data_IF_845480018555
#
_entry.id   IF_845480018555
#
_cell.length_a   1.000
_cell.length_b   1.000
_cell.length_c   1.000
_cell.angle_alpha   90.00
_cell.angle_beta   90.00
_cell.angle_gamma   90.00
#
_symmetry.space_group_name_H-M   'P 1'
#
loop_
_entity.id
_entity.type
_entity.pdbx_description
1 polymer ?
#
# COMPACT_ATOMS: atom_id res chain seq x y z
N UNK A 1 -2.15 -5.91 -14.78
CA UNK A 1 -2.22 -4.41 -14.34
C UNK A 1 -3.22 -4.13 -13.40
N UNK A 2 -4.03 -3.65 -14.35
CA UNK A 2 -5.59 -3.66 -13.48
C UNK A 2 -5.60 -4.75 -13.48
N UNK A 3 -6.74 -4.53 -12.09
CA UNK A 3 -7.82 -6.04 -11.71
C UNK A 3 -8.52 -5.71 -11.26
N UNK A 4 -9.89 -5.70 -11.91
CA UNK A 4 -11.41 -5.47 -11.54
C UNK A 4 -11.73 -5.77 -10.33
N UNK A 5 -12.70 -5.53 -9.48
CA UNK A 5 -12.81 -5.97 -8.34
C UNK A 5 -13.52 -6.80 -8.51
N UNK A 6 -13.61 -8.34 -8.20
CA UNK A 6 -14.21 -9.72 -8.04
C UNK A 6 -14.26 -10.20 -6.27
N UNK A 7 -15.32 -11.15 -6.40
CA UNK A 7 -14.85 -11.70 -5.08
C UNK A 7 -13.44 -13.19 -4.94
N UNK A 8 -12.59 -12.98 -4.85
CA UNK A 8 -11.31 -13.45 -4.67
C UNK A 8 -11.67 -14.90 -3.91
N UNK A 9 -12.59 -14.94 -3.34
CA UNK A 9 -12.55 -16.48 -2.29
C UNK A 9 -11.71 -16.49 -1.25
N UNK A 10 -11.18 -15.42 -0.38
CA UNK A 10 -10.00 -15.04 -0.33
C UNK A 10 -9.06 -16.02 -0.55
N UNK A 11 -8.19 -16.14 -1.73
CA UNK A 11 -7.33 -16.64 -2.58
C UNK A 11 -6.31 -14.82 -3.15
N UNK A 12 -5.06 -15.17 -3.46
CA UNK A 12 -4.45 -14.31 -3.54
C UNK A 12 -4.78 -13.53 -4.80
N UNK A 13 -4.89 -11.91 -4.35
CA UNK A 13 -5.36 -11.25 -6.00
C UNK A 13 -3.88 -10.89 -6.61
N UNK A 14 -2.99 -10.41 -6.28
CA UNK A 14 -1.39 -11.18 -6.66
C UNK A 14 -0.65 -11.98 -5.82
N UNK A 15 -0.35 -13.31 -6.92
CA UNK A 15 0.40 -14.14 -6.12
C UNK A 15 1.37 -13.87 -6.38
N UNK A 16 2.53 -14.75 -5.61
CA UNK A 16 4.31 -14.91 -5.80
C UNK A 16 4.59 -15.39 -7.51
N UNK A 17 5.21 -14.28 -7.44
CA UNK A 17 5.98 -14.64 -8.94
C UNK A 17 4.87 -13.85 -9.69
N UNK A 18 4.37 -12.90 -9.50
CA UNK A 18 3.56 -12.23 -10.46
C UNK A 18 4.13 -11.59 -11.48
N UNK A 19 3.39 -11.70 -12.96
CA UNK A 19 3.99 -11.20 -13.91
C UNK A 19 4.40 -10.07 -14.30
N UNK A 20 3.89 -9.25 -13.47
CA UNK A 20 4.11 -7.65 -13.31
C UNK A 20 5.06 -7.25 -12.26
N UNK A 21 4.55 -7.60 -11.13
CA UNK A 21 4.76 -6.92 -10.01
C UNK A 21 5.87 -8.24 -8.97
N UNK A 22 7.10 -9.26 -9.81
CA UNK A 22 7.03 -9.97 -8.57
C UNK A 22 7.83 -10.05 -7.60
N UNK A 23 8.04 -8.95 -7.07
CA UNK A 23 8.51 -8.48 -5.86
C UNK A 23 7.44 -8.46 -5.13
N UNK A 24 6.28 -8.51 -5.02
CA UNK A 24 4.86 -8.20 -4.17
C UNK A 24 4.08 -9.17 -3.91
N UNK A 25 3.57 -9.26 -3.19
CA UNK A 25 2.37 -10.11 -3.07
C UNK A 25 0.98 -9.23 -2.41
N UNK A 26 -0.40 -9.86 -2.86
CA UNK A 26 -1.38 -9.31 -1.99
C UNK A 26 -2.31 -10.29 -1.88
N UNK A 27 -3.06 -10.25 -1.07
CA UNK A 27 -4.46 -10.46 -1.03
C UNK A 27 -5.59 -10.23 0.27
N UNK A 28 -6.86 -10.46 0.17
CA UNK A 28 -7.90 -9.81 0.65
C UNK A 28 -8.80 -10.91 1.13
N UNK A 29 -8.54 -10.70 2.63
CA UNK A 29 -9.69 -12.11 3.12
C UNK A 29 -10.39 -11.59 3.97
N UNK A 30 -12.04 -12.12 3.78
CA UNK A 30 -13.18 -11.87 4.41
C UNK A 30 -13.30 -12.43 5.13
N UNK A 31 -14.27 -12.52 6.66
CA UNK A 31 -14.51 -13.70 7.52
C UNK A 31 -15.13 -12.78 8.13
N UNK A 32 -16.37 -13.51 9.06
CA UNK A 32 -17.17 -12.60 10.05
C UNK A 32 -16.53 -13.93 11.66
N UNK A 33 -16.90 -13.38 12.58
CA UNK A 33 -16.33 -13.57 14.38
C UNK A 33 -16.43 -15.05 14.72
N UNK A 34 -14.85 -15.16 15.27
CA UNK A 34 -14.97 -16.63 15.32
C UNK A 34 -14.20 -17.60 13.95
N UNK A 35 -14.46 -16.94 12.71
CA UNK A 35 -13.82 -17.59 11.22
C UNK A 35 -12.14 -17.71 12.18
N UNK A 36 -11.38 -18.09 11.10
CA UNK A 36 -10.10 -17.99 11.27
C UNK A 36 -9.35 -18.54 9.43
N UNK A 37 -7.92 -17.80 9.88
CA UNK A 37 -7.53 -17.66 8.27
C UNK A 37 -6.13 -18.17 8.33
N UNK A 38 -5.69 -19.07 7.34
CA UNK A 38 -4.22 -19.55 8.13
C UNK A 38 -3.66 -19.51 6.35
N UNK A 39 -2.41 -19.12 6.33
CA UNK A 39 -1.58 -18.69 5.56
C UNK A 39 -0.02 -18.96 5.31
N UNK A 40 0.69 -19.30 4.22
CA UNK A 40 1.81 -19.59 4.59
C UNK A 40 2.61 -18.76 3.45
N UNK A 41 3.24 -17.94 2.95
CA UNK A 41 3.35 -17.53 1.95
C UNK A 41 5.44 -17.78 1.92
N UNK A 42 5.60 -18.49 0.63
CA UNK A 42 7.04 -19.35 1.19
C UNK A 42 8.16 -17.88 -0.10
N UNK A 43 9.10 -17.48 1.15
CA UNK A 43 9.74 -16.68 -0.05
C UNK A 43 9.45 -14.99 0.27
N UNK A 44 8.63 -14.85 0.98
CA UNK A 44 7.60 -13.46 1.14
C UNK A 44 8.03 -13.32 2.70
N UNK A 45 8.19 -11.90 2.71
CA UNK A 45 8.06 -11.52 3.85
C UNK A 45 6.32 -10.86 4.20
N UNK A 46 5.46 -11.17 5.26
CA UNK A 46 4.27 -10.36 4.99
C UNK A 46 3.90 -9.51 6.13
N UNK A 47 2.51 -8.66 6.14
CA UNK A 47 1.92 -7.96 6.75
C UNK A 47 0.35 -8.09 6.37
N UNK A 48 0.04 -7.98 7.86
CA UNK A 48 -1.49 -8.51 8.11
C UNK A 48 -2.10 -7.16 8.49
N UNK A 49 -3.10 -6.39 7.78
CA UNK A 49 -3.74 -5.58 8.05
C UNK A 49 -5.34 -5.54 8.01
N UNK A 50 -5.56 -5.43 9.49
CA UNK A 50 -7.02 -5.24 9.02
C UNK A 50 -7.76 -3.81 8.36
N UNK A 51 -7.98 -4.02 7.87
CA UNK A 51 -9.01 -2.74 6.58
C UNK A 51 -10.33 -1.94 7.41
N UNK A 52 -11.17 -3.03 7.87
CA UNK A 52 -12.15 -3.01 9.10
C UNK A 52 -12.19 -4.45 9.98
N UNK A 53 -12.80 -4.31 10.87
CA UNK A 53 -12.73 -5.34 11.98
C UNK A 53 -11.83 -5.51 12.90
N UNK A 54 -11.76 -6.80 13.63
CA UNK A 54 -10.32 -6.78 14.47
C UNK A 54 -10.30 -8.38 15.02
N UNK A 55 -8.87 -8.46 14.70
CA UNK A 55 -8.37 -10.08 14.82
C UNK A 55 -7.10 -10.35 15.85
N UNK A 56 -7.23 -11.74 16.16
CA UNK A 56 -6.51 -11.82 16.96
C UNK A 56 -5.06 -12.93 16.14
N UNK A 57 -4.18 -12.31 15.91
CA UNK A 57 -2.77 -12.73 15.26
C UNK A 57 -2.19 -14.29 16.39
N UNK A 58 -2.07 -14.97 15.29
CA UNK A 58 -0.99 -16.08 15.71
C UNK A 58 0.28 -15.96 15.15
N UNK A 59 1.48 -16.17 15.45
CA UNK A 59 2.57 -16.41 14.47
C UNK A 59 4.31 -17.01 15.90
N UNK A 60 4.43 -18.05 14.83
CA UNK A 60 5.94 -18.80 15.52
C UNK A 60 5.43 -18.78 17.24
N UNK A 61 4.27 -19.01 17.40
CA UNK A 61 3.84 -18.92 18.87
C UNK A 61 3.19 -17.85 19.78
N UNK A 62 3.63 -16.36 19.02
CA UNK A 62 3.21 -15.55 19.68
C UNK A 62 1.66 -14.86 19.11
N UNK A 63 1.18 -14.92 20.34
CA UNK A 63 -0.14 -14.20 19.73
C UNK A 63 -0.21 -12.42 20.13
N UNK A 64 -0.82 -11.59 18.76
CA UNK A 64 -0.88 -10.24 19.30
C UNK A 64 -2.57 -10.00 19.03
N UNK A 65 -2.92 -9.53 20.05
CA UNK A 65 -4.42 -9.24 20.22
C UNK A 65 -5.25 -8.26 19.81
N UNK A 66 -6.51 -8.10 19.53
CA UNK A 66 -7.30 -7.12 19.05
C UNK A 66 -6.81 -6.00 18.46
N UNK A 67 -6.20 -6.66 16.93
CA UNK A 67 -5.45 -5.72 16.19
C UNK A 67 -6.62 -5.64 15.34
N UNK A 68 -6.51 -3.94 15.00
CA UNK A 68 -7.61 -3.14 14.02
C UNK A 68 -8.78 -2.52 15.35
N UNK A 69 -8.77 -1.33 14.59
CA UNK A 69 -9.83 -0.48 15.17
C UNK A 69 -11.05 0.46 14.59
N UNK A 70 -10.96 0.13 13.65
CA UNK A 70 -12.09 0.69 12.37
C UNK A 70 -13.25 -0.33 11.98
N UNK A 71 -14.35 -0.18 12.37
CA UNK A 71 -15.94 -1.04 12.16
C UNK A 71 -16.38 -0.86 10.62
N UNK A 72 -16.41 0.17 9.76
CA UNK A 72 -17.42 0.20 8.56
C UNK A 72 -16.07 0.42 7.54
N UNK A 73 -15.21 1.21 7.81
CA UNK A 73 -14.59 1.54 6.35
C UNK A 73 -13.48 2.11 6.87
N UNK A 74 -12.16 2.50 5.99
CA UNK A 74 -10.94 2.82 6.30
C UNK A 74 -10.81 4.61 6.53
N UNK A 75 -11.88 4.57 6.63
CA UNK A 75 -12.07 6.29 7.11
C UNK A 75 -12.04 6.34 8.28
N UNK A 76 -12.29 5.51 8.97
CA UNK A 76 -13.25 5.35 10.45
C UNK A 76 -12.02 5.16 11.26
N UNK A 77 -10.57 5.27 11.09
CA UNK A 77 -9.65 5.31 11.85
C UNK A 77 -8.71 4.77 11.58
N UNK A 78 -7.54 4.66 12.40
CA UNK A 78 -5.96 4.48 12.04
C UNK A 78 -5.62 3.23 12.31
N UNK A 79 -4.89 2.26 11.30
CA UNK A 79 -4.51 1.24 10.79
C UNK A 79 -3.49 0.48 11.85
N UNK A 80 -3.62 -0.98 12.05
CA UNK A 80 -2.53 -1.54 13.03
C UNK A 80 -2.47 -2.90 12.57
N UNK A 81 -1.29 -3.51 12.54
CA UNK A 81 -1.14 -4.44 11.52
C UNK A 81 0.10 -5.51 12.30
N UNK A 82 0.34 -6.41 12.04
CA UNK A 82 1.40 -7.86 12.24
C UNK A 82 2.28 -7.79 11.55
N UNK A 83 3.41 -7.81 11.06
CA UNK A 83 4.42 -8.10 10.94
C UNK A 83 4.71 -10.18 11.23
N UNK A 84 4.74 -10.39 9.71
CA UNK A 84 4.77 -12.05 9.33
C UNK A 84 6.55 -11.96 8.45
N UNK A 85 7.63 -12.77 9.37
CA UNK A 85 8.32 -13.06 8.70
C UNK A 85 8.70 -14.01 7.68
N UNK A 86 10.06 -14.24 6.59
CA UNK A 86 9.47 -14.82 5.45
C UNK A 86 9.10 -16.63 5.85
N UNK A 87 8.48 -16.41 4.80
CA UNK A 87 8.22 -18.33 5.00
C UNK A 87 7.50 -18.67 6.13
N UNK A 88 7.18 -18.04 7.36
CA UNK A 88 6.56 -18.22 8.36
C UNK A 88 5.00 -18.51 8.05
N UNK A 89 4.21 -19.86 8.49
CA UNK A 89 3.00 -19.59 9.05
C UNK A 89 1.95 -18.78 9.60
N UNK A 90 1.63 -17.90 9.34
CA UNK A 90 0.56 -17.00 10.18
C UNK A 90 -0.92 -17.63 10.47
N UNK A 91 -1.73 -17.34 11.70
CA UNK A 91 -3.39 -17.43 11.74
C UNK A 91 -3.48 -16.14 11.90
N UNK A 92 -4.48 -15.98 11.51
CA UNK A 92 -5.78 -14.69 12.27
C UNK A 92 -7.01 -15.94 12.67
N UNK A 93 -7.79 -14.54 14.12
CA UNK A 93 -9.31 -14.89 14.08
C UNK A 93 -9.55 -13.87 14.31
N UNK A 94 -10.86 -14.23 13.14
CA UNK A 94 -11.71 -12.68 13.31
C UNK A 94 -12.63 -12.50 14.84
N UNK A 95 -12.76 -11.30 14.92
CA UNK A 95 -13.06 -11.10 16.73
C UNK A 95 -14.52 -10.61 16.39
N UNK A 96 -14.59 -9.98 15.48
CA UNK A 96 -15.71 -9.06 14.73
C UNK A 96 -16.17 -9.59 13.21
N UNK A 97 -17.78 -9.46 13.22
CA UNK A 97 -17.99 -9.90 11.87
C UNK A 97 -18.10 -8.89 10.88
N UNK A 98 -17.89 -8.80 9.43
CA UNK A 98 -17.97 -8.40 8.28
C UNK A 98 -16.23 -7.86 8.28
N UNK A 99 -15.43 -8.44 8.49
CA UNK A 99 -14.00 -8.25 9.33
C UNK A 99 -13.54 -8.31 7.79
N UNK A 100 -12.57 -7.62 7.36
CA UNK A 100 -11.87 -7.35 5.88
C UNK A 100 -10.03 -7.15 6.40
N UNK A 101 -9.87 -7.99 5.88
CA UNK A 101 -7.84 -8.44 6.19
C UNK A 101 -6.69 -7.99 5.17
N UNK A 102 -6.51 -7.12 5.03
CA UNK A 102 -4.79 -6.85 3.82
C UNK A 102 -4.42 -8.00 3.82
N UNK A 103 -3.63 -9.11 3.16
CA UNK A 103 -2.12 -9.36 3.73
C UNK A 103 -1.17 -9.00 2.06
N UNK A 104 -0.41 -7.66 2.98
CA UNK A 104 0.38 -7.67 2.00
C UNK A 104 1.93 -8.11 2.08
N UNK A 105 2.53 -8.04 1.13
CA UNK A 105 3.91 -9.19 1.10
C UNK A 105 5.11 -8.69 0.10
N UNK A 106 6.14 -9.08 0.31
CA UNK A 106 7.36 -8.93 -0.67
C UNK A 106 8.38 -9.77 0.01
N UNK A 107 9.18 -9.99 -1.25
CA UNK A 107 10.29 -10.87 -1.78
C UNK A 107 11.31 -10.40 -0.78
N UNK A 108 11.62 -11.54 0.22
CA UNK A 108 12.33 -11.46 1.18
C UNK A 108 13.46 -12.70 1.60
N UNK A 109 14.71 -12.74 1.84
CA UNK A 109 15.57 -13.83 1.97
C UNK A 109 15.75 -14.50 3.67
N UNK A 110 15.55 -13.43 4.85
CA UNK A 110 16.30 -13.47 6.12
C UNK A 110 14.52 -13.76 6.92
N UNK A 111 14.55 -14.79 8.02
CA UNK A 111 14.28 -14.83 8.24
C UNK A 111 13.93 -13.44 10.09
N UNK A 112 12.93 -12.78 9.87
CA UNK A 112 13.08 -11.29 10.61
C UNK A 112 12.51 -12.18 12.34
N UNK A 113 12.18 -11.05 13.06
CA UNK A 113 11.17 -11.83 14.03
C UNK A 113 9.24 -10.91 14.13
N UNK A 114 8.68 -11.68 14.62
CA UNK A 114 7.07 -11.36 14.43
C UNK A 114 7.08 -9.86 15.37
N UNK A 115 6.28 -8.98 15.18
CA UNK A 115 6.12 -7.80 15.55
C UNK A 115 4.94 -6.88 15.52
N UNK A 116 3.98 -6.87 16.61
CA UNK A 116 2.64 -6.04 16.12
C UNK A 116 3.28 -4.33 15.92
N UNK A 117 2.47 -3.60 15.07
CA UNK A 117 2.71 -2.13 14.64
C UNK A 117 0.58 -1.86 15.08
N UNK A 118 0.86 -0.79 16.73
CA UNK A 118 0.28 -0.31 16.88
C UNK A 118 0.17 1.21 16.28
N UNK A 119 -0.88 1.94 16.86
CA UNK A 119 -1.77 3.11 16.13
C UNK A 119 -0.21 4.41 16.36
N UNK A 120 -0.06 4.15 17.84
CA UNK A 120 0.85 4.73 18.53
C UNK A 120 2.41 4.58 17.89
N UNK A 121 2.78 3.55 16.90
CA UNK A 121 3.62 3.19 16.36
C UNK A 121 3.86 3.93 14.80
N UNK A 122 2.65 4.36 14.55
CA UNK A 122 2.62 4.80 12.92
C UNK A 122 3.44 6.34 12.82
N UNK A 123 3.74 6.13 11.48
CA UNK A 123 4.23 7.48 11.36
C UNK A 123 3.44 8.16 10.07
N UNK A 124 2.87 9.30 10.48
CA UNK A 124 1.88 9.76 9.51
C UNK A 124 2.34 11.22 8.78
N UNK A 125 1.98 11.49 7.73
CA UNK A 125 2.11 12.39 7.01
C UNK A 125 1.40 13.11 6.24
N UNK A 126 1.09 14.31 6.67
CA UNK A 126 0.08 15.37 5.72
C UNK A 126 0.50 16.79 4.47
N UNK A 127 0.83 16.90 3.66
CA UNK A 127 0.91 17.49 2.60
C UNK A 127 0.17 17.79 1.29
N UNK A 128 0.89 18.92 0.62
CA UNK A 128 -0.57 19.78 -0.33
C UNK A 128 -1.27 20.08 0.23
N UNK A 129 -2.06 20.69 -0.38
CA UNK A 129 -3.18 21.40 -0.32
C UNK A 129 -4.77 20.99 -1.47
N UNK A 130 -5.95 21.64 -1.38
CA UNK A 130 -7.37 21.64 -2.50
C UNK A 130 -6.73 22.77 -2.90
N UNK A 131 -6.16 23.52 -3.28
CA UNK A 131 -6.07 24.57 -4.37
C UNK A 131 -4.66 23.76 -5.23
N UNK A 132 -3.57 23.44 -4.94
CA UNK A 132 -2.79 22.66 -5.91
C UNK A 132 -3.20 21.33 -6.07
N UNK A 133 -4.73 21.18 -5.86
CA UNK A 133 -5.09 19.72 -5.90
C UNK A 133 -4.27 18.37 -5.64
N UNK A 134 -3.42 18.39 -3.88
CA UNK A 134 -2.70 17.64 -4.04
C UNK A 134 -2.82 16.97 -2.42
N UNK A 135 -3.33 17.67 -2.07
CA UNK A 135 -3.75 17.18 -0.17
C UNK A 135 -3.91 15.80 -0.45
N UNK A 136 -3.01 14.99 0.72
CA UNK A 136 -2.90 13.89 1.02
C UNK A 136 -2.79 13.95 2.95
N UNK A 137 -3.04 12.69 2.54
CA UNK A 137 -3.06 11.84 4.39
C UNK A 137 -2.43 10.43 3.73
N UNK A 138 -0.84 10.43 4.44
CA UNK A 138 -0.35 8.94 4.24
C UNK A 138 -0.52 8.26 5.71
N UNK A 139 -0.13 6.76 5.70
CA UNK A 139 -0.06 6.84 7.27
C UNK A 139 0.64 5.43 6.74
N UNK A 140 2.30 5.22 7.28
CA UNK A 140 2.81 4.59 7.18
C UNK A 140 2.88 3.43 8.07
N UNK A 141 2.31 2.18 7.76
CA UNK A 141 2.24 0.66 8.67
C UNK A 141 3.76 0.40 8.95
N UNK A 142 4.25 -0.11 8.04
CA UNK A 142 5.62 -0.26 7.65
C UNK A 142 6.36 0.65 7.18
N UNK A 143 6.52 1.80 7.96
CA UNK A 143 7.90 3.02 7.35
C UNK A 143 9.17 3.13 8.43
N UNK A 144 9.56 4.35 8.18
CA UNK A 144 10.84 4.42 9.18
C UNK A 144 10.98 3.93 10.50
N UNK A 145 10.22 4.10 11.12
CA UNK A 145 10.08 3.51 12.36
C UNK A 145 10.65 2.30 12.67
N UNK A 146 10.00 0.85 11.55
CA UNK A 146 10.22 -0.65 11.68
C UNK A 146 11.27 -0.77 10.43
N UNK A 147 12.20 0.18 9.88
CA UNK A 147 13.12 0.07 9.03
C UNK A 147 14.03 -0.91 9.52
N UNK A 148 14.71 -1.23 11.11
CA UNK A 148 15.85 -2.43 11.09
C UNK A 148 14.38 -3.43 11.56
N UNK A 149 13.44 -4.03 11.60
CA UNK A 149 12.54 -4.35 12.09
C UNK A 149 11.91 -5.59 10.80
N UNK A 150 12.01 -5.07 9.29
CA UNK A 150 11.69 -5.52 8.30
C UNK A 150 12.66 -5.29 7.30
N UNK A 151 11.89 -6.65 5.92
CA UNK A 151 13.47 -6.42 5.35
C UNK A 151 13.31 -5.76 3.92
N UNK A 152 12.34 -5.97 2.85
CA UNK A 152 12.32 -5.44 1.82
C UNK A 152 10.63 -4.40 1.48
N UNK A 153 9.50 -4.86 2.07
CA UNK A 153 8.64 -4.65 2.51
C UNK A 153 7.96 -3.18 3.08
N UNK A 154 7.49 -1.99 1.96
CA UNK A 154 7.28 -1.42 2.66
C UNK A 154 5.53 -1.15 2.61
N UNK A 155 4.83 -0.43 3.70
CA UNK A 155 3.30 -0.50 3.70
C UNK A 155 2.68 0.76 3.83
N UNK A 156 1.81 0.86 3.39
CA UNK A 156 1.56 2.56 3.50
C UNK A 156 -0.34 2.60 2.94
N UNK A 157 -1.11 3.58 3.66
CA UNK A 157 -2.25 3.92 3.33
C UNK A 157 -2.34 5.28 2.70
N UNK A 158 -2.93 5.53 1.72
CA UNK A 158 -2.87 6.75 1.32
C UNK A 158 -4.12 7.45 0.82
N UNK A 159 -4.68 8.60 1.30
CA UNK A 159 -5.90 9.09 1.66
C UNK A 159 -5.58 10.35 0.38
N UNK A 160 -6.27 10.51 -0.57
CA UNK A 160 -6.34 11.97 -1.45
C UNK A 160 -7.65 12.38 -1.15
N UNK A 161 -7.50 13.48 0.08
CA UNK A 161 -8.38 14.29 0.83
C UNK A 161 -9.00 15.34 -0.27
N UNK A 162 -8.63 15.38 -0.86
CA UNK A 162 -9.21 16.25 -1.63
C UNK A 162 -9.81 15.96 -2.67
N UNK A 163 -11.31 16.74 -2.62
CA UNK A 163 -12.30 16.16 -3.71
C UNK A 163 -11.97 16.35 -5.24
N UNK A 164 -11.75 15.66 -6.10
CA UNK A 164 -11.07 15.62 -7.52
C UNK A 164 -9.37 15.93 -7.48
N UNK A 165 -8.96 15.41 -6.02
CA UNK A 165 -7.38 15.45 -5.67
C UNK A 165 -6.91 14.60 -6.89
N UNK A 166 -5.45 14.75 -6.64
CA UNK A 166 -4.50 13.87 -7.20
C UNK A 166 -3.34 13.83 -6.45
N UNK A 167 -2.60 12.35 -6.13
CA UNK A 167 -2.00 11.23 -5.90
C UNK A 167 -0.74 10.90 -6.88
N UNK A 168 0.59 10.07 -6.19
CA UNK A 168 1.83 9.91 -6.86
C UNK A 168 2.15 11.24 -8.03
N UNK A 169 1.62 12.80 -7.58
CA UNK A 169 2.51 13.92 -7.93
C UNK A 169 3.06 14.33 -7.37
N UNK A 170 4.38 14.87 -7.66
CA UNK A 170 4.67 15.03 -9.25
C UNK A 170 5.00 13.76 -9.48
N UNK A 171 4.71 13.59 -10.93
CA UNK A 171 4.81 12.01 -11.21
C UNK A 171 6.17 11.27 -11.21
N UNK A 172 6.62 9.93 -10.59
CA UNK A 172 7.51 9.49 -10.71
C UNK A 172 7.41 8.27 -10.71
N UNK A 173 8.61 7.63 -10.46
CA UNK A 173 8.71 5.98 -10.75
C UNK A 173 9.80 5.21 -9.90
N UNK A 174 9.86 4.02 -9.93
CA UNK A 174 11.20 3.17 -9.46
C UNK A 174 10.75 1.45 -9.56
N UNK A 175 11.30 1.62 -11.52
CA UNK A 175 11.09 0.72 -11.90
C UNK A 175 12.87 0.50 -12.85
N UNK A 176 13.18 0.74 -11.89
CA UNK A 176 14.82 0.85 -12.82
C UNK A 176 15.81 0.85 -11.14
N UNK A 177 17.00 -0.41 -11.18
CA UNK A 177 17.68 0.18 -10.18
C UNK A 177 19.01 1.04 -10.67
N UNK A 178 18.68 1.99 -10.52
CA UNK A 178 19.98 2.97 -11.09
C UNK A 178 20.54 3.94 -9.93
N UNK A 179 21.33 3.44 -9.25
CA UNK A 179 22.04 3.85 -7.91
C UNK A 179 23.01 4.88 -7.71
N UNK A 180 23.27 5.46 -7.45
CA UNK A 180 22.48 6.10 -5.81
C UNK A 180 20.90 6.99 -6.59
N UNK A 181 20.56 6.95 -7.76
CA UNK A 181 19.23 8.40 -8.63
C UNK A 181 17.92 7.64 -8.28
N UNK A 182 17.75 6.09 -8.32
CA UNK A 182 16.49 5.39 -8.07
C UNK A 182 17.01 3.76 -7.72
N UNK A 183 16.11 3.74 -6.77
CA UNK A 183 16.02 1.98 -6.52
C UNK A 183 15.22 1.32 -6.78
N UNK A 184 14.65 0.07 -7.39
CA UNK A 184 14.11 -0.77 -8.10
C UNK A 184 13.21 -1.38 -6.59
N UNK A 185 12.05 -1.12 -7.22
CA UNK A 185 10.60 -1.37 -6.55
C UNK A 185 9.57 -1.63 -7.24
N UNK A 186 9.01 -3.14 -6.91
CA UNK A 186 7.62 -3.05 -7.95
C UNK A 186 6.29 -2.59 -6.28
N UNK A 187 5.67 -2.22 -6.62
CA UNK A 187 4.07 -1.72 -6.10
C UNK A 187 3.27 -2.00 -6.84
N UNK A 188 2.39 -2.42 -5.81
CA UNK A 188 0.65 -2.80 -6.28
C UNK A 188 -0.26 -1.98 -5.25
N UNK A 189 -1.23 -1.40 -5.98
CA UNK A 189 -2.55 -0.53 -5.35
C UNK A 189 -3.41 -1.26 -5.00
N UNK A 190 -4.23 -0.92 -3.95
CA UNK A 190 -5.93 -1.22 -3.74
C UNK A 190 -6.42 -0.31 -3.51
N UNK A 191 -7.55 0.14 -4.33
CA UNK A 191 -8.37 1.35 -4.11
C UNK A 191 -9.42 1.14 -3.20
N UNK A 192 -10.40 2.23 -2.65
CA UNK A 192 -11.25 2.69 -2.17
C UNK A 192 -11.89 3.95 -2.31
N UNK A 193 -12.98 4.51 -2.48
CA UNK A 193 -13.47 5.14 -2.59
C UNK A 193 -14.64 5.66 -1.23
N UNK A 194 -14.65 7.01 -1.50
CA UNK A 194 -16.16 7.60 -0.13
C UNK A 194 -16.90 8.80 -1.61
N UNK A 195 -17.79 8.77 -1.15
CA UNK A 195 -19.07 7.24 -1.05
C UNK A 195 -18.33 6.18 -1.64
N UNK A 196 -19.09 4.87 -1.31
CA UNK A 196 -18.45 3.65 -1.93
C UNK A 196 -18.53 3.51 -3.57
N UNK A 197 -19.41 4.47 -4.27
CA UNK A 197 -19.36 4.05 -5.61
C UNK A 197 -18.42 5.13 -6.54
N UNK A 198 -17.90 5.73 -5.86
CA UNK A 198 -17.31 7.14 -6.86
C UNK A 198 -15.71 5.72 -7.27
N UNK A 199 -15.38 6.97 -8.00
CA UNK A 199 -14.42 6.42 -8.66
C UNK A 199 -12.91 7.35 -9.25
N UNK A 200 -12.28 6.91 -10.00
CA UNK A 200 -10.84 7.91 -10.27
C UNK A 200 -10.26 7.10 -11.54
N UNK A 201 -9.04 7.48 -11.98
CA UNK A 201 -7.99 7.12 -13.03
C UNK A 201 -6.98 6.89 -12.33
N UNK A 202 -6.18 5.81 -12.63
CA UNK A 202 -4.59 5.81 -12.57
C UNK A 202 -4.02 5.38 -13.60
N UNK A 203 -2.95 6.60 -14.05
CA UNK A 203 -2.75 6.53 -15.02
C UNK A 203 -1.19 6.03 -14.85
N UNK A 204 -0.27 5.34 -16.12
CA UNK A 204 0.41 4.80 -16.18
C UNK A 204 1.53 5.32 -17.55
N UNK A 205 2.64 6.33 -17.25
CA UNK A 205 3.26 6.70 -18.69
C UNK A 205 4.85 5.87 -18.64
N UNK A 206 4.87 5.56 -19.84
CA UNK A 206 5.93 4.69 -19.70
C UNK A 206 7.39 5.63 -20.24
N UNK A 207 7.72 6.59 -21.00
CA UNK A 207 8.36 7.18 -21.34
C UNK A 207 8.02 8.73 -21.57
N UNK A 208 8.92 9.35 -21.19
CA UNK A 208 8.81 11.03 -21.03
C UNK A 208 8.11 11.41 -22.25
N UNK A 209 7.38 12.64 -22.02
CA UNK A 209 6.57 13.41 -23.17
C UNK A 209 5.91 12.13 -24.32
N UNK A 210 5.47 10.85 -23.76
CA UNK A 210 4.76 10.14 -25.06
C UNK A 210 3.28 10.06 -23.82
N UNK A 211 2.58 9.34 -24.63
CA UNK A 211 1.11 9.02 -23.92
C UNK A 211 1.03 7.95 -23.20
N UNK A 212 0.48 7.43 -22.29
CA UNK A 212 0.94 6.44 -21.36
C UNK A 212 -0.83 5.80 -21.28
N UNK A 213 -1.42 4.46 -20.25
CA UNK A 213 -1.81 4.45 -20.05
C UNK A 213 -3.17 4.48 -19.30
N UNK A 214 -4.26 4.72 -19.42
CA UNK A 214 -5.51 5.45 -18.37
C UNK A 214 -6.32 4.19 -17.85
N UNK A 215 -6.61 3.92 -16.75
CA UNK A 215 -7.41 2.82 -16.39
C UNK A 215 -8.00 3.71 -15.69
N UNK A 216 -10.04 3.12 -15.55
CA UNK A 216 -10.65 3.67 -15.20
C UNK A 216 -10.57 2.71 -13.30
N UNK A 217 -10.94 3.61 -12.40
CA UNK A 217 -10.59 2.54 -11.25
C UNK A 217 -11.49 2.82 -10.28
N UNK A 218 -12.59 1.96 -9.95
CA UNK A 218 -13.55 1.99 -8.87
C UNK A 218 -13.40 1.05 -7.82
N UNK A 219 -14.24 0.75 -6.71
CA UNK A 219 -14.16 0.59 -5.00
C UNK A 219 -13.46 -1.09 -5.19
N UNK A 220 -12.59 -1.46 -5.06
CA UNK A 220 -11.83 -2.39 -5.00
C UNK A 220 -11.16 -3.05 -5.85
N UNK A 221 -10.52 -1.77 -6.83
CA UNK A 221 -9.81 -2.62 -7.70
C UNK A 221 -8.32 -2.36 -7.81
N UNK A 222 -7.40 -3.23 -7.66
CA UNK A 222 -6.44 -3.84 -8.50
C UNK A 222 -5.48 -3.02 -8.60
N UNK A 223 -4.40 -2.21 -9.09
CA UNK A 223 -3.28 -2.01 -9.41
C UNK A 223 -2.30 -2.43 -9.39
N UNK A 224 -0.98 -3.27 -10.51
CA UNK A 224 0.15 -3.63 -9.97
C UNK A 224 1.09 -2.80 -11.45
N UNK A 225 1.74 -1.99 -10.73
CA UNK A 225 2.40 -0.96 -11.50
C UNK A 225 3.96 -1.39 -11.78
N UNK A 226 4.08 -1.55 -13.08
CA UNK A 226 5.40 -2.58 -13.41
C UNK A 226 5.96 -1.86 -13.97
N UNK A 227 6.30 -0.61 -14.16
CA UNK A 227 7.01 0.30 -14.66
C UNK A 227 6.72 1.37 -15.18
N UNK A 228 7.22 2.84 -15.24
CA UNK A 228 7.01 3.74 -15.74
C UNK A 228 6.30 4.58 -14.57
N UNK A 229 5.68 6.26 -14.67
CA UNK A 229 4.93 7.11 -13.88
C UNK A 229 3.42 6.95 -13.80
N UNK A 230 3.51 6.95 -12.62
CA UNK A 230 2.49 6.44 -12.12
C UNK A 230 1.21 7.74 -10.91
N UNK A 231 0.80 8.77 -11.31
CA UNK A 231 0.29 9.25 -10.88
C UNK A 231 -1.39 8.80 -11.06
N UNK A 232 -1.97 8.92 -9.89
CA UNK A 232 -3.90 8.99 -10.12
C UNK A 232 -4.67 10.35 -9.84
N UNK A 233 -5.78 10.00 -10.05
CA UNK A 233 -6.70 10.85 -9.55
C UNK A 233 -7.81 10.52 -9.41
N UNK A 234 -8.91 11.49 -8.27
CA UNK A 234 -10.17 10.92 -7.73
C UNK A 234 -11.10 11.69 -8.94
N UNK A 235 -12.64 11.48 -9.34
CA UNK A 235 -13.20 11.91 -9.73
C UNK A 235 -13.99 13.48 -8.99
N UNK A 236 -14.51 14.20 -9.46
CA UNK A 236 -14.35 15.58 -8.29
C UNK A 236 -15.81 14.89 -7.55
N UNK A 237 -16.21 15.46 -6.21
CA UNK A 237 -17.14 15.10 -5.45
C UNK A 237 -16.52 13.69 -4.43
N UNK A 238 -15.34 12.44 -4.95
CA UNK A 238 -15.22 11.58 -4.39
C UNK A 238 -14.10 12.15 -3.08
N UNK A 239 -13.80 11.14 -2.60
CA UNK A 239 -12.48 11.09 -2.00
C UNK A 239 -12.39 9.32 -1.72
N UNK A 240 -10.90 9.30 -2.53
CA UNK A 240 -10.04 8.10 -2.74
C UNK A 240 -9.28 7.81 -1.53
N UNK A 241 -9.65 6.36 -1.47
CA UNK A 241 -7.93 5.66 -0.74
C UNK A 241 -7.45 5.06 -1.26
N UNK A 242 -6.17 4.59 -0.94
CA UNK A 242 -5.56 3.13 -1.47
C UNK A 242 -4.57 2.60 -0.37
N UNK A 243 -4.28 1.57 -0.73
CA UNK A 243 -3.77 0.62 0.27
C UNK A 243 -2.14 0.46 -0.93
N UNK A 244 -1.06 0.64 -0.43
CA UNK A 244 0.11 0.52 -0.77
C UNK A 244 1.06 -0.37 -0.32
N UNK A 245 1.75 -1.22 -1.25
CA UNK A 245 2.54 -2.24 -1.02
C UNK A 245 3.89 -2.21 -1.77
N UNK A 246 5.17 -1.70 -1.28
CA UNK A 246 6.00 -1.33 -2.05
C UNK A 246 6.96 -3.21 -1.87
N UNK A 247 8.13 -3.86 -2.95
CA UNK A 247 8.93 -4.85 -2.16
C UNK A 247 10.30 -3.93 -2.87
N UNK A 248 11.08 -3.95 -2.48
CA UNK A 248 12.57 -3.39 -3.06
C UNK A 248 13.06 -5.11 -3.75
N UNK A 249 13.60 -4.45 -4.95
CA UNK A 249 14.86 -5.31 -5.35
C UNK A 249 16.00 -6.01 -4.42
N UNK A 250 16.98 -5.01 -4.28
CA UNK A 250 18.09 -4.68 -3.47
C UNK A 250 17.88 -4.35 -2.20
N UNK A 251 17.53 -3.42 -1.54
CA UNK A 251 17.36 -2.67 -1.13
C UNK A 251 15.86 -1.88 -0.58
N UNK A 252 15.37 -2.43 1.06
CA UNK A 252 14.33 -1.64 1.21
C UNK A 252 14.43 -0.18 1.00
N UNK A 253 14.91 0.58 1.34
CA UNK A 253 14.72 2.04 1.34
C UNK A 253 14.38 2.77 -0.36
N UNK A 254 13.42 3.25 -0.70
CA UNK A 254 12.98 3.70 -1.39
C UNK A 254 13.69 5.07 -2.05
N UNK A 255 14.06 5.14 -3.11
CA UNK A 255 14.46 6.64 -4.22
C UNK A 255 13.61 6.91 -5.14
N UNK A 256 12.34 7.36 -5.66
CA UNK A 256 12.00 7.80 -6.43
C UNK A 256 12.68 8.51 -7.40
N UNK A 257 12.08 8.11 -9.03
CA UNK A 257 12.77 8.95 -9.78
C UNK A 257 11.65 10.34 -10.26
N UNK A 258 11.83 11.67 -10.06
CA UNK A 258 10.87 12.25 -10.67
C UNK A 258 10.63 12.63 -11.92
N UNK A 259 9.94 12.84 -12.75
CA UNK A 259 9.58 12.70 -14.01
C UNK A 259 10.94 14.26 -14.12
N UNK A 260 11.68 14.29 -15.26
CA UNK A 260 12.62 15.34 -15.10
C UNK A 260 11.66 16.68 -15.57
N UNK A 261 10.62 16.08 -16.83
CA UNK A 261 9.65 17.48 -17.36
C UNK A 261 9.27 18.22 -16.19
N UNK A 262 8.81 17.48 -15.70
CA UNK A 262 8.04 18.42 -14.23
C UNK A 262 8.42 18.61 -13.37
N UNK A 263 9.73 18.74 -13.03
CA UNK A 263 11.07 18.72 -11.91
C UNK A 263 10.10 19.97 -10.88
N UNK A 264 10.14 20.68 -11.93
CA UNK A 264 9.99 22.55 -11.52
C UNK A 264 8.42 22.13 -9.91
N UNK A 265 7.57 21.46 -10.30
CA UNK A 265 6.18 21.13 -10.33
C UNK A 265 6.68 20.45 -8.64
N UNK A 266 8.30 20.18 -8.35
CA UNK A 266 7.92 19.72 -6.90
C UNK A 266 8.44 20.94 -5.70
N UNK A 267 8.55 22.74 -6.54
CA UNK A 267 8.55 23.22 -5.73
C UNK A 267 7.27 24.24 -5.82
N UNK A 268 6.13 23.51 -6.24
CA UNK A 268 4.37 24.20 -5.86
C UNK A 268 3.54 23.27 -4.90
N UNK A 269 4.31 22.33 -4.30
CA UNK A 269 3.41 21.53 -3.42
C UNK A 269 3.41 21.42 -2.22
N UNK A 270 3.12 22.14 -1.84
CA UNK A 270 3.46 22.75 -0.22
C UNK A 270 4.45 21.45 0.72
N UNK A 271 5.11 21.00 1.61
CA UNK A 271 6.05 20.17 1.94
C UNK A 271 6.18 18.64 1.52
N UNK A 272 6.02 19.09 -0.24
CA UNK A 272 6.54 17.49 -0.44
C UNK A 272 8.06 17.33 -0.21
N UNK A 273 8.72 18.20 -0.27
CA UNK A 273 9.98 17.84 -0.20
C UNK A 273 10.37 17.29 1.20
N UNK A 274 9.91 17.48 2.01
CA UNK A 274 9.92 16.70 3.67
C UNK A 274 9.54 15.30 3.29
N UNK A 275 8.66 14.75 2.84
CA UNK A 275 7.86 13.68 2.57
C UNK A 275 8.93 13.02 1.72
N UNK A 276 9.69 13.49 0.56
CA UNK A 276 10.47 12.78 0.27
C UNK A 276 11.66 12.37 1.18
N UNK A 277 12.06 13.29 1.76
CA UNK A 277 13.56 12.90 2.90
C UNK A 277 12.88 11.51 3.62
N UNK A 278 11.63 11.92 4.34
CA UNK A 278 11.19 10.69 4.86
C UNK A 278 11.11 9.26 4.31
N UNK A 279 11.61 9.11 2.90
CA UNK A 279 11.87 7.87 2.66
C UNK A 279 12.75 7.22 2.01
N UNK A 280 14.37 7.94 2.39
CA UNK A 280 15.60 8.15 2.32
C UNK A 280 16.16 6.83 3.43
#
# INVERSE_FOLDING_TARGET
MHIKPFNNKNKAIVDVNDKFVPLTYFNIVKLNAGEQFHYKVSGYETCIVPATGTIDVEVIGQTFEAVGNRKVDVWGGEPEAVYVPVGIEAKFTCVTDNTEVFIAGAKYDKVLKPFVVRVAELDLVQYGSDETKTHRKIKHILGQKQANQVGRLLVSELFTVGQGGWSGFPSHKHDTNRLPEETRHDETYNFRFKPNYGSGLQMLQREENKSGDAYHIVNGSTVCIDKGYHPCCVLPGYEMYYFTILGGLSQRSLKQYFQPTHAAQLKTIPGILDMVEKFK
#
